data_IF_779058372018
#
_entry.id   IF_779058372018
#
_cell.length_a   1.000
_cell.length_b   1.000
_cell.length_c   1.000
_cell.angle_alpha   90.00
_cell.angle_beta   90.00
_cell.angle_gamma   90.00
#
_symmetry.space_group_name_H-M   'P 1'
#
loop_
_entity.id
_entity.type
_entity.pdbx_description
1 polymer ?
#
# COMPACT_ATOMS: atom_id res chain seq x y z
N UNK A 1 -7.52 11.49 12.81
CA UNK A 1 -8.97 12.34 12.66
C UNK A 1 -9.55 10.68 12.75
N UNK A 2 -9.70 9.52 11.97
CA UNK A 2 -10.45 9.07 10.88
C UNK A 2 -10.30 7.54 12.03
N UNK A 3 -9.65 7.32 13.44
CA UNK A 3 -9.61 6.04 14.37
C UNK A 3 -10.31 6.73 15.52
N UNK A 4 -10.37 8.20 15.91
CA UNK A 4 -10.73 8.64 17.23
C UNK A 4 -11.73 9.83 16.92
N UNK A 5 -12.53 10.02 16.34
CA UNK A 5 -13.53 11.07 15.63
C UNK A 5 -14.71 11.06 14.95
N UNK A 6 -16.33 10.93 15.19
CA UNK A 6 -16.85 10.61 14.50
C UNK A 6 -17.01 11.14 12.74
N UNK A 7 -18.06 10.96 12.00
CA UNK A 7 -18.13 11.44 10.74
C UNK A 7 -18.67 12.42 10.32
N UNK A 8 -19.28 12.95 12.05
CA UNK A 8 -20.27 14.14 12.17
C UNK A 8 -20.04 15.28 11.84
N UNK A 9 -20.52 16.55 11.61
CA UNK A 9 -20.19 17.54 10.30
C UNK A 9 -20.37 18.38 11.63
N UNK A 10 -20.24 18.27 12.95
CA UNK A 10 -20.51 19.04 14.45
C UNK A 10 -18.99 20.41 14.95
N UNK A 11 -19.41 21.66 15.28
CA UNK A 11 -18.65 22.17 16.05
C UNK A 11 -17.72 21.47 17.19
N UNK A 12 -18.22 20.25 17.73
CA UNK A 12 -17.81 19.83 19.20
C UNK A 12 -16.79 18.93 18.68
N UNK A 13 -17.19 18.92 17.31
CA UNK A 13 -15.95 17.49 16.56
C UNK A 13 -14.77 18.71 16.37
N UNK A 14 -15.06 19.51 15.69
CA UNK A 14 -13.87 20.41 15.60
C UNK A 14 -12.70 20.75 16.20
N UNK A 15 -13.55 21.37 17.54
CA UNK A 15 -13.15 21.54 18.60
C UNK A 15 -12.03 20.38 19.72
N UNK A 16 -12.83 19.32 19.43
CA UNK A 16 -12.06 17.71 20.03
C UNK A 16 -11.30 17.18 18.87
N UNK A 17 -11.04 17.65 17.62
CA UNK A 17 -9.78 17.79 16.59
C UNK A 17 -8.59 18.87 16.88
N UNK A 18 -8.81 19.85 17.42
CA UNK A 18 -8.03 20.62 17.54
C UNK A 18 -7.36 20.63 19.33
N UNK A 19 -8.48 20.08 20.02
CA UNK A 19 -7.49 19.63 21.56
C UNK A 19 -6.95 17.98 21.10
N UNK A 20 -7.29 17.45 20.61
CA UNK A 20 -6.48 15.91 20.09
C UNK A 20 -4.74 16.42 19.54
N UNK A 21 -5.03 17.30 18.30
CA UNK A 21 -3.94 17.87 17.63
C UNK A 21 -3.02 18.70 18.57
N UNK A 22 -3.45 19.23 19.90
CA UNK A 22 -2.16 20.03 20.73
C UNK A 22 -1.75 18.74 21.46
N UNK A 23 -2.92 18.16 21.94
CA UNK A 23 -2.19 16.72 22.30
C UNK A 23 -0.82 16.01 21.96
N UNK A 24 -1.20 15.53 20.52
CA UNK A 24 0.08 15.24 19.62
C UNK A 24 0.72 16.07 19.92
N UNK A 25 0.86 16.71 19.48
CA UNK A 25 1.96 17.86 19.43
C UNK A 25 3.07 18.02 21.23
N UNK A 26 1.90 18.10 21.83
CA UNK A 26 2.92 17.81 23.25
C UNK A 26 3.52 16.41 23.11
N UNK A 27 3.29 15.91 22.72
CA UNK A 27 3.57 14.18 23.05
C UNK A 27 4.62 13.91 21.93
N UNK A 28 4.49 14.61 20.91
CA UNK A 28 5.38 14.26 19.74
C UNK A 28 5.92 14.87 19.08
N UNK A 29 7.54 14.77 18.74
CA UNK A 29 7.93 15.58 17.82
C UNK A 29 7.42 15.70 16.49
N UNK A 30 7.75 16.81 15.54
CA UNK A 30 6.79 16.87 14.30
C UNK A 30 7.46 15.83 13.41
N UNK A 31 8.51 15.27 13.58
CA UNK A 31 9.19 13.80 12.82
C UNK A 31 8.67 13.06 13.34
N UNK A 32 8.86 12.84 14.52
CA UNK A 32 7.79 11.69 14.54
C UNK A 32 6.03 11.95 14.08
N UNK A 33 5.48 12.85 14.14
CA UNK A 33 3.94 13.01 13.95
C UNK A 33 3.68 12.60 11.85
N UNK A 34 5.24 13.21 11.48
CA UNK A 34 4.77 12.87 9.68
C UNK A 34 5.18 11.72 9.45
N UNK A 35 6.37 10.93 10.19
CA UNK A 35 6.41 9.07 10.34
C UNK A 35 5.36 8.49 10.31
N UNK A 36 4.39 8.92 11.34
CA UNK A 36 2.97 8.88 11.58
C UNK A 36 2.25 8.96 10.67
N UNK A 37 2.05 9.79 9.99
CA UNK A 37 0.86 10.64 8.91
C UNK A 37 1.69 10.16 7.84
N UNK A 38 3.04 9.28 7.35
CA UNK A 38 3.57 8.64 5.92
C UNK A 38 3.54 7.29 6.11
N UNK A 39 3.10 7.18 7.74
CA UNK A 39 2.96 5.27 7.51
C UNK A 39 1.33 4.97 7.64
N UNK A 40 0.27 6.12 7.77
CA UNK A 40 -1.07 5.63 7.93
C UNK A 40 -2.01 6.41 6.81
N UNK A 41 -1.02 7.32 6.22
CA UNK A 41 -2.74 7.93 4.91
C UNK A 41 -2.63 7.38 3.82
N UNK A 42 -4.20 7.10 3.57
CA UNK A 42 -4.77 6.51 2.43
C UNK A 42 -3.95 7.30 1.04
N UNK A 43 -3.21 6.39 0.27
CA UNK A 43 -3.14 6.75 -0.91
C UNK A 43 -3.69 6.09 -2.63
N UNK A 44 -4.78 5.38 -2.23
CA UNK A 44 -5.29 4.88 -2.96
C UNK A 44 -5.28 3.59 -3.12
N UNK A 45 -5.99 2.73 -4.07
CA UNK A 45 -5.78 0.93 -4.11
C UNK A 45 -5.25 0.19 -3.03
N UNK A 46 -5.86 0.37 -2.15
CA UNK A 46 -6.14 -0.35 -0.82
C UNK A 46 -4.45 0.07 0.20
N UNK A 47 -3.60 1.39 -0.83
CA UNK A 47 -2.70 1.24 -0.11
C UNK A 47 -2.56 2.50 1.05
N UNK A 48 -2.49 2.31 2.37
CA UNK A 48 -1.87 3.14 3.71
C UNK A 48 -0.46 3.07 3.62
N UNK A 49 -0.38 4.67 3.88
CA UNK A 49 1.05 4.85 3.83
C UNK A 49 2.22 4.57 2.57
N UNK A 50 3.34 5.67 2.95
CA UNK A 50 3.51 5.62 1.22
C UNK A 50 4.52 4.57 0.67
N UNK A 51 5.56 3.96 1.74
CA UNK A 51 6.06 2.47 1.57
C UNK A 51 5.01 1.03 0.71
N UNK A 52 3.60 0.98 1.31
CA UNK A 52 2.65 0.31 0.56
C UNK A 52 2.14 0.93 -0.62
N UNK A 53 2.18 2.15 -0.86
CA UNK A 53 1.58 2.87 -2.13
C UNK A 53 2.71 2.67 -3.17
N UNK A 54 4.44 2.82 -2.43
CA UNK A 54 5.68 2.67 -3.57
C UNK A 54 5.23 1.07 -4.47
N UNK A 55 5.14 -0.09 -3.31
CA UNK A 55 4.93 -1.09 -3.84
C UNK A 55 3.87 -1.61 -4.52
N UNK A 56 2.58 -0.72 -4.72
CA UNK A 56 1.85 -1.05 -4.81
C UNK A 56 1.46 -0.26 -6.27
N UNK A 57 2.23 0.55 -6.78
CA UNK A 57 2.41 1.43 -7.76
C UNK A 57 3.57 1.55 -8.66
N UNK A 58 4.18 0.68 -8.11
CA UNK A 58 5.90 1.04 -8.66
C UNK A 58 6.46 -0.60 -8.45
N UNK A 59 5.87 -0.62 -7.42
CA UNK A 59 6.64 -2.61 -7.23
C UNK A 59 8.06 -2.64 -6.64
N UNK A 60 7.97 -1.28 -5.86
CA UNK A 60 9.78 -0.84 -5.47
C UNK A 60 9.58 0.01 -4.17
N UNK A 61 10.72 -0.88 -3.18
CA UNK A 61 10.55 -0.36 -1.97
C UNK A 61 10.51 1.51 -1.71
N UNK A 62 10.35 2.06 -0.82
CA UNK A 62 10.16 3.31 -1.35
C UNK A 62 11.52 4.22 -1.27
N UNK A 63 12.48 3.57 -0.73
CA UNK A 63 13.85 3.72 -0.74
C UNK A 63 14.66 4.13 -2.42
N UNK A 64 14.04 3.06 -3.40
CA UNK A 64 14.10 2.96 -4.56
C UNK A 64 13.48 4.26 -5.26
N UNK A 65 12.72 5.05 -4.91
CA UNK A 65 11.72 5.95 -5.45
C UNK A 65 12.94 6.86 -6.18
N UNK A 66 12.40 6.87 -8.08
CA UNK A 66 13.33 7.65 -8.71
C UNK A 66 12.26 9.17 -7.86
N UNK A 67 12.44 10.24 -8.40
CA UNK A 67 12.16 12.28 -8.04
C UNK A 67 10.89 12.30 -9.01
N UNK A 68 10.57 11.50 -10.23
CA UNK A 68 9.64 11.27 -11.04
C UNK A 68 8.70 10.44 -10.07
N UNK A 69 8.81 9.40 -9.69
CA UNK A 69 7.44 8.23 -8.72
C UNK A 69 7.32 8.98 -7.48
N UNK A 70 8.51 9.29 -6.81
CA UNK A 70 8.01 9.89 -5.36
C UNK A 70 7.00 11.28 -5.36
N UNK A 71 7.33 12.47 -6.57
CA UNK A 71 6.26 13.39 -6.39
C UNK A 71 5.00 12.91 -7.24
N UNK A 72 5.18 12.16 -7.70
CA UNK A 72 3.65 11.45 -8.14
C UNK A 72 2.85 10.87 -6.92
N UNK A 73 3.55 9.37 -6.24
CA UNK A 73 3.52 9.70 -5.19
C UNK A 73 2.43 10.65 -4.10
N UNK A 74 3.59 11.62 -3.60
CA UNK A 74 3.18 12.99 -3.31
C UNK A 74 2.00 13.78 -3.62
N UNK A 75 1.51 13.60 -4.74
CA UNK A 75 0.58 14.20 -5.25
C UNK A 75 -1.31 13.40 -4.87
N UNK A 76 -0.95 11.91 -4.14
CA UNK A 76 -2.30 11.62 -3.91
C UNK A 76 -2.87 11.81 -2.40
N UNK A 77 -1.97 12.31 -1.49
CA UNK A 77 -2.78 12.71 -0.51
C UNK A 77 -3.80 13.87 -0.37
N UNK A 78 -4.05 14.83 -1.23
CA UNK A 78 -5.25 15.79 -1.68
C UNK A 78 -6.03 14.92 -1.91
N UNK A 79 -5.96 14.34 -2.81
CA UNK A 79 -7.24 13.44 -3.18
C UNK A 79 -6.95 11.86 -4.14
N UNK A 80 -7.10 10.94 -3.00
CA UNK A 80 -6.35 9.70 -3.49
C UNK A 80 -7.19 8.86 -5.11
N UNK A 81 -8.51 9.42 -4.87
CA UNK A 81 -8.96 8.75 -5.87
C UNK A 81 -9.15 9.92 -7.01
N UNK A 82 -9.27 10.69 -7.07
CA UNK A 82 -9.04 12.14 -7.92
C UNK A 82 -7.88 12.18 -8.96
N UNK A 83 -6.37 11.76 -7.90
CA UNK A 83 -5.12 11.89 -8.83
C UNK A 83 -4.39 10.86 -8.80
N UNK A 84 -5.37 9.55 -8.48
CA UNK A 84 -4.76 8.88 -9.10
C UNK A 84 -4.19 7.93 -10.18
N UNK A 85 -2.75 8.23 -10.24
CA UNK A 85 -2.28 7.14 -11.96
C UNK A 85 -2.52 5.88 -12.82
N UNK A 86 -3.38 5.25 -12.15
CA UNK A 86 -3.80 3.74 -13.16
C UNK A 86 -5.21 4.61 -13.17
N UNK A 87 -5.88 5.41 -12.67
CA UNK A 87 -7.40 5.58 -13.16
C UNK A 87 -7.31 7.21 -13.76
N UNK A 88 -6.54 7.73 -13.31
CA UNK A 88 -6.48 9.55 -13.77
C UNK A 88 -5.69 10.01 -14.43
N UNK A 89 -4.63 9.47 -15.69
CA UNK A 89 -3.14 9.63 -15.82
C UNK A 89 -3.03 10.80 -15.94
N UNK A 90 -3.78 11.76 -16.81
CA UNK A 90 -3.59 13.29 -16.89
C UNK A 90 -3.63 14.10 -15.63
N UNK A 91 -4.57 13.71 -15.03
CA UNK A 91 -4.85 14.43 -13.55
C UNK A 91 -3.56 14.53 -12.77
N UNK A 92 -3.04 13.28 -12.98
CA UNK A 92 -1.47 12.90 -11.98
C UNK A 92 0.03 13.39 -12.15
N UNK A 93 -0.77 13.44 -13.45
CA UNK A 93 0.82 14.04 -14.16
C UNK A 93 0.73 15.83 -13.72
N UNK A 94 -1.02 16.49 -13.88
CA UNK A 94 -0.92 17.83 -13.25
C UNK A 94 -0.47 17.85 -11.79
N UNK A 95 -0.89 17.35 -11.23
CA UNK A 95 -0.26 17.33 -10.39
C UNK A 95 0.98 16.95 -9.85
N UNK A 96 1.34 16.04 -9.83
CA UNK A 96 2.97 15.72 -10.48
C UNK A 96 3.80 17.07 -10.74
N UNK A 97 3.10 17.57 -11.90
CA UNK A 97 4.35 19.25 -12.17
C UNK A 97 3.80 20.04 -11.31
N UNK A 98 2.75 20.08 -10.23
CA UNK A 98 2.52 21.26 -9.43
C UNK A 98 3.46 21.07 -8.13
N UNK A 99 4.00 19.79 -7.85
CA UNK A 99 4.84 19.38 -6.51
C UNK A 99 6.01 19.98 -7.54
N UNK A 100 6.51 19.21 -8.70
CA UNK A 100 8.03 19.48 -8.71
C UNK A 100 8.09 21.00 -8.59
N UNK A 101 7.26 21.72 -9.60
CA UNK A 101 7.05 23.53 -9.33
C UNK A 101 7.49 23.58 -8.11
N UNK A 102 6.82 23.09 -7.03
CA UNK A 102 6.47 23.67 -6.20
C UNK A 102 8.30 23.44 -5.16
N UNK A 103 8.56 22.31 -5.54
CA UNK A 103 10.06 21.45 -5.43
C UNK A 103 11.17 22.49 -5.88
N UNK A 104 10.98 23.03 -6.94
CA UNK A 104 11.44 23.97 -7.85
C UNK A 104 11.82 25.44 -7.02
N UNK A 105 11.08 25.69 -6.88
CA UNK A 105 10.84 27.02 -6.34
C UNK A 105 11.09 27.46 -4.69
N UNK A 106 11.09 26.44 -4.06
CA UNK A 106 11.48 25.90 -2.68
C UNK A 106 12.73 25.85 -2.40
N UNK A 107 13.56 25.52 -3.55
CA UNK A 107 14.73 25.14 -3.72
C UNK A 107 15.40 24.22 -3.81
N UNK A 108 14.65 23.24 -3.39
CA UNK A 108 14.96 21.66 -2.74
C UNK A 108 15.09 20.80 -4.28
N UNK A 109 14.85 21.30 -5.15
CA UNK A 109 15.39 20.61 -6.88
C UNK A 109 16.12 21.27 -7.59
N UNK A 110 17.04 20.79 -8.37
CA UNK A 110 17.29 21.85 -9.53
C UNK A 110 16.36 22.10 -10.83
N UNK A 111 16.81 23.11 -11.69
CA UNK A 111 15.74 22.93 -13.08
C UNK A 111 16.24 21.92 -13.91
N UNK A 112 17.34 21.28 -13.89
CA UNK A 112 18.11 19.92 -14.59
C UNK A 112 16.90 18.75 -13.81
N UNK A 113 16.67 18.57 -12.64
CA UNK A 113 16.20 17.57 -11.70
C UNK A 113 15.21 17.58 -12.08
N UNK A 114 13.97 18.62 -12.18
CA UNK A 114 12.56 19.12 -12.40
C UNK A 114 12.38 18.44 -13.85
N UNK A 115 13.22 18.94 -14.89
CA UNK A 115 13.31 18.96 -16.16
C UNK A 115 13.28 17.42 -16.46
N UNK A 116 14.35 16.21 -16.06
CA UNK A 116 14.25 15.34 -16.08
C UNK A 116 13.21 14.53 -15.51
N UNK A 117 12.61 14.87 -14.22
CA UNK A 117 11.22 14.23 -13.71
C UNK A 117 10.09 13.90 -14.22
N UNK A 118 9.98 14.99 -15.03
CA UNK A 118 8.92 15.64 -16.28
C UNK A 118 9.44 14.72 -17.65
N UNK A 119 10.05 14.67 -17.75
CA UNK A 119 10.71 13.65 -19.00
C UNK A 119 10.40 12.09 -18.72
N UNK A 120 10.80 11.67 -17.80
CA UNK A 120 10.48 10.26 -17.67
C UNK A 120 9.19 10.10 -17.86
N UNK A 121 9.18 8.62 -18.07
CA UNK A 121 8.14 7.91 -18.58
C UNK A 121 7.72 6.86 -16.95
N UNK A 122 6.55 7.41 -16.66
CA UNK A 122 6.49 6.09 -15.55
C UNK A 122 5.64 5.07 -15.80
N UNK A 123 5.87 4.14 -15.35
CA UNK A 123 5.18 3.16 -15.38
C UNK A 123 4.47 2.16 -14.11
N UNK A 124 3.29 2.62 -14.21
CA UNK A 124 2.10 2.31 -12.97
C UNK A 124 1.16 1.45 -13.00
N UNK A 125 1.29 0.12 -12.92
CA UNK A 125 0.17 -0.75 -12.75
C UNK A 125 -0.58 -0.89 -11.45
N UNK A 126 -1.32 -1.37 -11.39
CA UNK A 126 -1.86 -2.27 -10.11
C UNK A 126 -0.76 -3.27 -9.62
N UNK A 127 -0.08 -2.52 -9.09
CA UNK A 127 1.26 -4.24 -8.66
C UNK A 127 0.10 -5.10 -7.26
N UNK A 128 -0.60 -6.18 -7.63
CA UNK A 128 -1.17 -7.01 -6.69
C UNK A 128 -0.14 -8.17 -6.42
N UNK A 129 0.55 -7.96 -5.32
CA UNK A 129 1.43 -9.39 -4.99
C UNK A 129 0.47 -10.81 -5.42
N UNK A 130 0.76 -10.92 -5.69
CA UNK A 130 0.40 -12.34 -6.90
C UNK A 130 0.87 -13.51 -5.03
N UNK A 131 -0.17 -13.61 -4.15
CA UNK A 131 -0.20 -14.59 -3.64
C UNK A 131 -0.38 -15.91 -4.34
N UNK A 132 0.78 -16.69 -4.17
CA UNK A 132 1.02 -17.55 -4.85
C UNK A 132 -0.61 -18.48 -4.58
N UNK A 133 -1.54 -18.76 -5.44
CA UNK A 133 -3.01 -18.95 -4.98
C UNK A 133 -2.54 -20.78 -4.93
N UNK A 134 -1.51 -21.31 -5.11
CA UNK A 134 -1.10 -23.00 -4.53
C UNK A 134 -0.59 -22.78 -3.35
N UNK A 135 -0.89 -22.03 -2.25
CA UNK A 135 -0.39 -21.74 -0.94
C UNK A 135 -1.24 -21.02 -0.33
N UNK A 136 -2.87 -20.92 -0.94
CA UNK A 136 -3.87 -20.57 0.12
C UNK A 136 -4.14 -21.56 0.93
N UNK A 137 -4.15 -22.62 1.07
CA UNK A 137 -4.36 -23.69 1.91
C UNK A 137 -3.17 -23.43 3.21
N UNK A 138 -1.98 -23.52 3.13
CA UNK A 138 -1.36 -23.69 4.20
C UNK A 138 -1.35 -22.12 4.49
N UNK A 139 -1.66 -21.28 3.63
CA UNK A 139 -1.77 -19.43 4.62
C UNK A 139 -2.90 -19.66 5.83
N UNK A 140 -3.65 -20.49 5.51
CA UNK A 140 -4.90 -20.57 6.02
C UNK A 140 -4.85 -21.54 7.31
N UNK A 141 -3.93 -22.81 7.07
CA UNK A 141 -3.29 -23.65 8.22
C UNK A 141 -2.83 -22.92 8.74
N UNK A 142 -1.52 -21.93 8.60
CA UNK A 142 -0.86 -21.46 9.31
C UNK A 142 -1.18 -20.03 9.95
N UNK A 143 -2.57 -19.68 9.56
CA UNK A 143 -3.79 -18.68 10.77
C UNK A 143 -4.39 -19.19 11.43
N UNK A 144 -5.03 -20.44 10.99
CA UNK A 144 -5.28 -21.42 11.84
C UNK A 144 -4.67 -21.56 13.37
N UNK A 145 -3.37 -21.92 13.19
CA UNK A 145 -2.32 -22.30 14.32
C UNK A 145 -2.25 -21.31 15.33
N UNK A 146 -1.90 -19.83 14.55
CA UNK A 146 -1.78 -18.36 15.32
C UNK A 146 -3.07 -18.40 15.84
N UNK A 147 -4.43 -18.46 15.29
CA UNK A 147 -5.08 -17.99 16.19
C UNK A 147 -5.52 -18.86 17.30
N UNK A 148 -5.34 -20.18 17.00
CA UNK A 148 -5.36 -21.27 18.45
C UNK A 148 -4.55 -20.76 19.02
N UNK A 149 -3.39 -20.25 18.91
CA UNK A 149 -2.09 -19.64 19.86
C UNK A 149 -2.28 -18.47 20.76
N UNK A 150 -2.84 -17.48 19.91
CA UNK A 150 -2.43 -16.27 20.65
C UNK A 150 -3.72 -15.26 20.21
N UNK A 151 -5.10 -16.26 19.72
CA UNK A 151 -6.38 -15.81 19.69
C UNK A 151 -6.23 -14.61 18.69
N UNK A 152 -6.92 -13.39 19.09
CA UNK A 152 -7.08 -12.15 18.42
C UNK A 152 -6.21 -11.29 18.01
N UNK A 153 -5.01 -11.62 18.66
CA UNK A 153 -3.06 -11.36 18.84
C UNK A 153 -3.09 -11.37 17.73
N UNK A 154 -3.16 -12.49 17.11
CA UNK A 154 -3.13 -13.31 15.82
C UNK A 154 -3.14 -12.21 14.26
N UNK A 155 -4.12 -11.27 14.70
CA UNK A 155 -4.56 -10.43 13.52
C UNK A 155 -3.96 -8.54 13.89
N UNK A 156 -3.45 -8.92 15.10
CA UNK A 156 -3.15 -7.49 15.28
C UNK A 156 -1.42 -7.26 15.65
N UNK A 157 -0.82 -8.19 16.21
CA UNK A 157 0.72 -8.24 16.23
C UNK A 157 1.44 -8.23 15.32
N UNK A 158 1.21 -7.89 14.24
CA UNK A 158 1.98 -8.82 12.94
C UNK A 158 3.13 -9.68 12.94
N UNK A 159 2.37 -11.04 13.27
CA UNK A 159 3.42 -12.18 13.05
C UNK A 159 3.67 -12.29 11.59
N UNK A 160 5.23 -13.07 11.83
CA UNK A 160 5.32 -13.49 10.61
C UNK A 160 5.55 -15.41 10.73
N UNK A 161 5.26 -15.87 9.95
CA UNK A 161 5.19 -17.46 10.05
C UNK A 161 5.98 -17.89 8.98
N UNK A 162 7.38 -18.42 9.09
CA UNK A 162 7.91 -18.95 8.04
C UNK A 162 7.19 -20.74 8.09
N UNK A 163 7.31 -21.36 7.09
CA UNK A 163 6.77 -22.53 6.58
C UNK A 163 7.69 -23.30 6.11
N UNK A 164 7.71 -24.62 6.03
CA UNK A 164 8.52 -25.28 4.90
C UNK A 164 8.05 -26.09 4.23
N UNK A 165 6.85 -25.05 3.65
CA UNK A 165 6.56 -25.55 2.01
C UNK A 165 7.05 -24.87 0.75
N UNK A 166 7.66 -25.80 0.08
CA UNK A 166 8.67 -25.47 -0.62
C UNK A 166 8.04 -24.84 -2.28
N UNK A 167 7.53 -23.53 -2.42
CA UNK A 167 6.70 -23.45 -4.21
C UNK A 167 6.55 -23.83 -4.84
N UNK A 168 7.31 -24.14 -5.08
CA UNK A 168 7.71 -25.49 -6.35
C UNK A 168 6.88 -26.53 -6.70
N UNK A 169 7.34 -27.36 -5.28
CA UNK A 169 6.94 -28.51 -4.95
C UNK A 169 5.47 -28.33 -5.04
N UNK A 170 4.74 -27.66 -4.06
CA UNK A 170 3.45 -27.14 -4.04
C UNK A 170 2.75 -27.00 -5.66
N UNK A 171 3.58 -26.45 -6.51
CA UNK A 171 3.10 -26.00 -7.70
C UNK A 171 3.00 -27.21 -8.31
N UNK A 172 3.71 -28.62 -8.68
CA UNK A 172 3.95 -29.42 -9.26
C UNK A 172 3.23 -30.30 -8.59
N UNK A 173 3.19 -30.41 -6.81
CA UNK A 173 1.90 -31.57 -6.48
C UNK A 173 0.50 -31.27 -6.47
N UNK A 174 0.27 -29.76 -6.29
CA UNK A 174 -1.29 -29.09 -6.96
C UNK A 174 -1.50 -29.62 -8.58
N UNK A 175 -0.90 -29.74 -9.43
CA UNK A 175 -0.61 -30.05 -10.76
C UNK A 175 -1.43 -30.95 -10.77
N UNK A 176 -0.23 -32.38 -10.23
CA UNK A 176 -0.38 -33.44 -10.63
C UNK A 176 -1.92 -34.20 -9.62
N UNK A 177 -1.90 -33.48 -8.70
CA UNK A 177 -3.67 -33.73 -8.19
C UNK A 177 -4.78 -33.38 -9.20
N UNK A 178 -4.54 -32.31 -9.79
CA UNK A 178 -5.72 -32.07 -10.68
C UNK A 178 -5.71 -32.26 -11.49
N UNK A 179 -4.95 -33.06 -12.42
CA UNK A 179 -4.66 -33.99 -13.49
C UNK A 179 -5.04 -35.46 -12.72
N UNK A 180 -4.93 -35.94 -11.87
CA UNK A 180 -5.52 -37.29 -11.80
C UNK A 180 -6.83 -36.79 -11.81
N UNK A 181 -7.28 -36.53 -10.56
CA UNK A 181 -9.02 -36.03 -10.60
C UNK A 181 -9.50 -35.96 -12.17
N UNK A 182 -9.44 -34.68 -13.32
CA UNK A 182 -9.56 -34.84 -13.95
C UNK A 182 -9.54 -35.84 -15.24
N UNK A 183 -8.55 -36.67 -14.80
CA UNK A 183 -8.48 -38.19 -15.90
C UNK A 183 -9.35 -39.40 -14.76
N UNK A 184 -9.52 -39.38 -14.08
CA UNK A 184 -10.73 -39.97 -12.83
C UNK A 184 -12.03 -40.07 -13.46
N UNK A 185 -12.28 -38.38 -13.29
CA UNK A 185 -13.38 -37.80 -13.84
C UNK A 185 -14.07 -38.44 -14.93
N UNK A 186 -13.25 -38.20 -15.93
CA UNK A 186 -13.36 -38.59 -17.73
C UNK A 186 -13.23 -39.86 -17.84
N UNK A 187 -12.69 -41.00 -16.86
CA UNK A 187 -12.82 -42.35 -16.63
C UNK A 187 -13.99 -43.22 -16.31
N UNK A 188 -14.53 -42.32 -15.43
CA UNK A 188 -15.94 -42.62 -14.42
C UNK A 188 -17.19 -41.59 -15.35
N UNK A 189 -17.58 -41.90 -16.61
CA UNK A 189 -18.42 -41.63 -17.21
C UNK A 189 -19.97 -42.43 -16.66
N UNK A 190 -20.61 -41.79 -15.63
CA UNK A 190 -22.03 -41.39 -16.01
C UNK A 190 -22.63 -41.12 -16.78
#
# INVERSE_FOLDING_TARGET
KNFYLSNERTFTRKFNEALLAYKIEQSLSKDQILELYFNQIYLGQRAYGFAAAAQIYFNKPVQELTLAEASMLAGLPKAPSAFNPVVNPERAKLRQAYILNNMQELGMITPQQKAQAMAEELHYERFVQQIDQSALYVAEMARQELYEKYGEDAYTQGFKVYTTVNSENQRVATAALRKALRNFDRGSRY
#
